data_IF_477275751658
#
_entry.id   IF_477275751658
#
_cell.length_a   1.000
_cell.length_b   1.000
_cell.length_c   1.000
_cell.angle_alpha   90.00
_cell.angle_beta   90.00
_cell.angle_gamma   90.00
#
_symmetry.space_group_name_H-M   'P 1'
#
loop_
_entity.id
_entity.type
_entity.pdbx_description
1 polymer ?
#
# COMPACT_ATOMS: atom_id res chain seq x y z
N UNK A 1 8.34 8.30 11.49
CA UNK A 1 7.20 8.56 9.90
C UNK A 1 6.89 7.41 9.59
N UNK A 2 5.44 7.25 9.16
CA UNK A 2 4.50 5.81 8.91
C UNK A 2 4.36 6.21 6.92
N UNK A 3 4.82 5.41 6.13
CA UNK A 3 3.73 5.50 5.26
C UNK A 3 2.89 4.27 4.95
N UNK A 4 1.64 4.58 4.88
CA UNK A 4 0.56 3.79 4.65
C UNK A 4 0.09 3.15 3.15
N UNK A 5 0.04 1.99 3.43
CA UNK A 5 -0.26 1.71 1.82
C UNK A 5 -1.34 0.07 2.23
N UNK A 6 -2.05 -0.02 2.83
CA UNK A 6 -2.95 -0.17 2.93
C UNK A 6 -4.41 0.21 2.12
N UNK A 7 -4.26 1.31 1.80
CA UNK A 7 -5.86 1.42 1.11
C UNK A 7 -6.09 0.89 -0.14
N UNK A 8 -5.39 -0.07 -0.73
CA UNK A 8 -5.55 -0.91 -1.81
C UNK A 8 -6.65 -1.92 -1.46
N UNK A 9 -6.97 -2.32 -0.03
CA UNK A 9 -8.46 -3.16 0.61
C UNK A 9 -9.17 -2.49 0.82
N UNK A 10 -8.86 -1.56 1.72
CA UNK A 10 -9.90 -0.33 1.89
C UNK A 10 -10.80 0.28 1.30
N UNK A 11 -10.08 1.07 0.30
CA UNK A 11 -10.99 1.85 -0.57
C UNK A 11 -11.32 0.94 -2.37
N UNK A 12 -10.54 -0.21 -2.63
CA UNK A 12 -10.79 -0.94 -3.98
C UNK A 12 -9.70 -0.13 -4.59
N UNK A 13 -10.19 0.46 -6.09
CA UNK A 13 -9.35 1.02 -6.83
C UNK A 13 -9.51 2.97 -6.65
N UNK A 14 -10.15 2.96 -5.77
CA UNK A 14 -11.01 4.39 -6.33
C UNK A 14 -9.30 5.58 -5.54
N UNK A 15 -8.74 5.13 -5.11
CA UNK A 15 -7.36 5.88 -5.25
C UNK A 15 -5.93 5.48 -5.92
N UNK A 16 -6.21 4.39 -6.42
CA UNK A 16 -5.23 4.62 -7.74
C UNK A 16 -5.59 3.92 -8.71
N UNK A 17 -7.04 4.61 -9.40
CA UNK A 17 -7.29 4.65 -11.24
C UNK A 17 -8.53 5.99 -10.64
N UNK A 18 -8.11 6.78 -11.87
CA UNK A 18 -9.35 8.06 -11.89
C UNK A 18 -8.76 9.24 -12.55
N UNK A 19 -9.26 9.80 -12.44
CA UNK A 19 -9.08 11.63 -13.01
C UNK A 19 -8.22 11.95 -11.75
N UNK A 20 -7.05 12.80 -12.03
CA UNK A 20 -6.08 13.42 -11.54
C UNK A 20 -5.45 12.35 -10.70
N UNK A 21 -5.06 10.41 -10.76
CA UNK A 21 -4.28 10.34 -10.11
C UNK A 21 -3.63 9.36 -11.10
N UNK A 22 -1.97 9.51 -11.13
CA UNK A 22 -1.29 8.99 -11.95
C UNK A 22 -1.14 7.94 -12.11
N UNK A 23 -0.83 7.42 -13.28
CA UNK A 23 -1.22 6.15 -13.92
C UNK A 23 -0.18 4.75 -13.37
N UNK A 24 0.83 5.42 -12.82
CA UNK A 24 1.53 4.51 -11.91
C UNK A 24 1.15 4.18 -10.79
N UNK A 25 0.51 4.79 -10.17
CA UNK A 25 -0.59 4.32 -9.53
C UNK A 25 -1.18 3.63 -9.53
N UNK A 26 -1.41 3.20 -10.41
CA UNK A 26 -2.48 1.63 -10.63
C UNK A 26 -1.73 0.70 -10.48
N UNK A 27 -0.33 0.57 -10.73
CA UNK A 27 0.82 -0.62 -10.61
C UNK A 27 1.06 -0.63 -8.74
N UNK A 28 0.69 -1.60 -7.90
CA UNK A 28 0.98 -2.08 -6.44
C UNK A 28 2.24 -2.13 -6.42
N UNK A 29 3.35 -2.20 -6.96
CA UNK A 29 4.24 -2.25 -7.05
C UNK A 29 5.35 -0.80 -6.41
N UNK A 30 4.46 0.03 -7.30
CA UNK A 30 4.67 1.48 -7.02
C UNK A 30 5.23 2.16 -5.99
N UNK A 31 4.26 1.17 -4.64
CA UNK A 31 4.32 1.44 -3.15
C UNK A 31 6.05 1.20 -2.82
N UNK A 32 6.02 0.15 -3.38
CA UNK A 32 7.49 -0.61 -2.84
C UNK A 32 8.29 0.20 -3.28
N UNK A 33 8.54 0.51 -4.41
CA UNK A 33 9.58 1.87 -5.13
C UNK A 33 9.64 2.74 -4.38
N UNK A 34 8.40 3.60 -4.58
CA UNK A 34 8.68 4.49 -2.94
C UNK A 34 9.25 4.82 -1.81
N UNK A 35 8.90 3.45 -1.15
CA UNK A 35 8.96 2.71 0.11
C UNK A 35 11.01 2.46 0.57
N UNK A 36 11.28 2.29 -0.71
CA UNK A 36 12.97 1.83 -0.94
C UNK A 36 13.66 2.82 -0.70
N UNK A 37 13.22 4.17 -1.58
CA UNK A 37 13.61 5.52 -1.90
C UNK A 37 13.55 6.59 -1.06
N UNK A 38 12.06 6.44 -0.53
CA UNK A 38 11.69 7.75 0.39
C UNK A 38 12.62 7.69 1.93
N UNK A 39 12.75 8.13 2.72
CA UNK A 39 12.52 8.71 3.96
C UNK A 39 12.19 8.30 5.33
N UNK A 40 11.71 7.07 5.29
CA UNK A 40 10.50 6.62 5.84
C UNK A 40 10.76 6.03 7.39
N UNK A 41 9.68 5.79 8.48
CA UNK A 41 10.46 4.77 9.16
C UNK A 41 10.08 3.30 9.08
N UNK A 42 8.88 3.64 8.40
CA UNK A 42 8.08 2.34 8.06
C UNK A 42 7.13 1.94 7.05
N UNK A 43 6.45 1.23 6.24
CA UNK A 43 5.55 0.66 5.30
C UNK A 43 4.40 -0.08 5.79
N UNK A 44 3.51 0.48 6.03
CA UNK A 44 2.37 -0.43 6.67
C UNK A 44 1.43 -0.95 5.11
N UNK A 45 1.47 -2.10 5.09
CA UNK A 45 0.73 -2.65 3.98
C UNK A 45 0.48 -4.22 4.47
N UNK A 46 -0.77 -4.62 3.46
CA UNK A 46 -1.43 -6.13 4.12
C UNK A 46 -0.42 -7.31 3.69
N UNK A 47 -0.81 -8.48 4.59
CA UNK A 47 1.00 -9.62 4.16
C UNK A 47 1.09 -9.73 2.95
N UNK A 48 -0.40 -9.96 2.17
CA UNK A 48 -0.51 -10.64 1.03
C UNK A 48 0.74 -9.79 -0.38
N UNK A 49 0.76 -8.53 -0.05
CA UNK A 49 1.20 -7.45 -0.88
C UNK A 49 2.44 -7.62 -0.41
N UNK A 50 3.66 -8.12 0.90
CA UNK A 50 4.44 -8.11 1.32
C UNK A 50 5.39 -9.22 1.13
N UNK A 51 4.51 -10.45 0.72
CA UNK A 51 4.68 -11.82 0.26
C UNK A 51 4.80 -11.56 -1.38
N UNK A 52 4.08 -10.52 -1.71
CA UNK A 52 4.40 -10.76 -3.62
C UNK A 52 5.77 -9.92 -3.48
N UNK A 53 5.90 -8.72 -3.26
CA UNK A 53 6.83 -7.86 -3.45
C UNK A 53 8.38 -7.73 -2.35
N UNK A 54 8.31 -8.56 -1.10
CA UNK A 54 8.98 -7.85 -0.16
C UNK A 54 10.09 -8.05 -0.17
N UNK A 55 10.31 -9.12 -1.17
CA UNK A 55 11.48 -10.33 -1.05
C UNK A 55 12.49 -9.68 -2.30
N UNK A 56 11.57 -8.05 -3.53
CA UNK A 56 12.88 -7.44 -4.30
C UNK A 56 12.95 -6.66 -3.27
N UNK A 57 11.90 -5.94 -2.04
CA UNK A 57 12.78 -4.68 -1.28
C UNK A 57 12.79 -5.10 -0.08
N UNK A 58 14.03 -6.09 0.32
CA UNK A 58 14.13 -6.64 1.85
C UNK A 58 14.75 -5.53 2.92
N UNK A 59 15.34 -4.28 2.38
CA UNK A 59 15.58 -3.44 3.21
C UNK A 59 14.62 -2.32 3.89
N UNK A 60 13.39 -2.70 3.14
CA UNK A 60 12.27 -1.15 3.42
C UNK A 60 11.61 -2.23 4.66
N UNK A 61 11.81 -1.17 6.02
CA UNK A 61 11.44 -1.81 7.18
C UNK A 61 9.39 -2.01 6.96
N UNK A 62 8.93 -2.96 7.54
CA UNK A 62 7.27 -3.16 7.08
C UNK A 62 7.31 -3.05 8.28
N UNK A 63 5.66 -2.58 8.24
CA UNK A 63 4.76 -2.82 9.36
C UNK A 63 3.52 -3.78 9.13
N UNK A 64 3.06 -5.48 9.55
CA UNK A 64 2.51 -5.94 8.77
C UNK A 64 0.70 -4.99 9.19
N UNK A 65 0.19 -5.10 8.11
CA UNK A 65 -1.39 -4.63 8.98
C UNK A 65 -2.50 -6.04 8.53
N UNK A 66 -2.39 -6.54 10.11
CA UNK A 66 -3.25 -7.52 10.22
C UNK A 66 -4.66 -7.98 9.73
N UNK A 67 -5.63 -6.92 9.72
CA UNK A 67 -6.62 -6.55 9.38
C UNK A 67 -6.86 -5.82 8.36
N UNK A 68 -8.36 -5.70 7.45
CA UNK A 68 -8.71 -5.23 6.46
C UNK A 68 -10.45 -5.15 6.30
N UNK A 69 -10.78 -4.10 5.65
CA UNK A 69 -12.28 -4.16 5.29
C UNK A 69 -12.51 -3.22 4.17
N UNK A 70 -13.21 -3.94 3.24
CA UNK A 70 -13.87 -2.57 2.23
C UNK A 70 -14.67 -1.60 2.45
N UNK A 71 -14.90 -0.75 1.94
CA UNK A 71 -15.71 0.93 2.43
C UNK A 71 -16.87 0.58 1.24
N UNK A 72 -17.14 -0.50 0.75
CA UNK A 72 -18.75 -0.89 0.19
C UNK A 72 -19.43 -0.88 1.03
N UNK A 73 -19.62 -1.72 2.22
CA UNK A 73 -20.54 -1.62 4.07
C UNK A 73 -19.49 -0.52 4.37
N UNK A 74 -20.62 0.72 4.50
CA UNK A 74 -20.42 1.83 5.64
C UNK A 74 -20.79 1.07 6.94
N UNK A 75 -19.74 2.04 7.89
CA UNK A 75 -19.45 1.61 9.75
C UNK A 75 -20.31 2.92 9.66
N UNK A 76 -21.26 2.26 11.14
CA UNK A 76 -22.35 3.22 11.81
C UNK A 76 -21.10 4.95 12.24
#
# INVERSE_FOLDING_TARGET
MLFAGDQKVEHLNNDFYGEGIPKDAANPEHFFEIASKAKIGVFATQLGLIARYGMDYKNVPYLVKINSKTNLVKTS
#
